data_IF_074839530698
#
_entry.id   IF_074839530698
#
_cell.length_a   1.000
_cell.length_b   1.000
_cell.length_c   1.000
_cell.angle_alpha   90.00
_cell.angle_beta   90.00
_cell.angle_gamma   90.00
#
_symmetry.space_group_name_H-M   'P 1'
#
loop_
_entity.id
_entity.type
_entity.pdbx_description
1 polymer ?
#
# COMPACT_ATOMS: atom_id res chain seq x y z
N UNK A 1 12.83 4.89 5.72
CA UNK A 1 12.63 4.05 4.47
C UNK A 1 13.55 4.25 4.04
N UNK A 2 14.26 3.88 2.96
CA UNK A 2 15.05 4.34 1.76
C UNK A 2 14.73 4.31 0.53
N UNK A 3 14.23 4.70 -0.96
CA UNK A 3 14.44 4.45 -2.11
C UNK A 3 15.69 3.95 -2.07
N UNK A 4 15.56 2.91 -3.43
CA UNK A 4 16.60 2.36 -4.09
C UNK A 4 17.33 3.13 -5.29
N UNK A 5 15.88 3.39 -6.02
CA UNK A 5 15.61 4.23 -6.97
C UNK A 5 14.89 5.13 -7.38
N UNK A 6 14.45 6.10 -8.27
CA UNK A 6 13.25 7.08 -8.74
C UNK A 6 12.29 6.00 -9.12
N UNK A 7 12.28 4.75 -10.08
CA UNK A 7 11.65 4.15 -10.12
C UNK A 7 9.92 3.68 -9.01
N UNK A 8 9.19 4.22 -9.89
CA UNK A 8 7.91 4.04 -9.57
C UNK A 8 6.82 3.00 -10.34
N UNK A 9 6.02 2.92 -9.52
CA UNK A 9 4.80 2.19 -10.34
C UNK A 9 3.74 2.94 -9.49
N UNK A 10 2.34 3.18 -10.57
CA UNK A 10 0.91 3.96 -9.85
C UNK A 10 0.53 2.34 -10.11
N UNK A 11 -0.59 2.42 -8.62
CA UNK A 11 -1.99 0.86 -8.53
C UNK A 11 -2.29 1.48 -7.54
N UNK A 12 -3.98 0.84 -7.62
CA UNK A 12 -4.47 1.34 -6.30
C UNK A 12 -4.27 0.85 -4.94
N UNK A 13 -4.75 1.64 -3.95
CA UNK A 13 -4.90 1.27 -2.67
C UNK A 13 -6.15 1.24 -1.93
N UNK A 14 -6.13 0.13 -1.30
CA UNK A 14 -7.39 0.38 0.05
C UNK A 14 -6.46 0.27 1.22
N UNK A 15 -7.69 1.44 2.14
CA UNK A 15 -6.86 2.09 3.54
C UNK A 15 -7.83 1.10 4.26
N UNK A 16 -8.12 0.18 5.39
CA UNK A 16 -9.32 -0.02 6.38
C UNK A 16 -9.99 1.12 7.32
N UNK A 17 -8.46 2.19 7.46
CA UNK A 17 -9.33 3.27 7.98
C UNK A 17 -9.91 4.91 7.23
N UNK A 18 -9.90 4.28 6.21
CA UNK A 18 -10.73 5.03 5.23
C UNK A 18 -12.19 4.15 4.64
N UNK A 19 -11.83 3.11 4.63
CA UNK A 19 -12.99 2.14 3.96
C UNK A 19 -14.44 2.04 5.30
N UNK A 20 -13.89 2.00 6.48
CA UNK A 20 -14.68 1.86 7.41
C UNK A 20 -15.58 3.15 8.17
N UNK A 21 -15.32 4.53 7.33
CA UNK A 21 -15.75 5.13 7.80
C UNK A 21 -17.05 5.15 6.51
N UNK A 22 -17.85 5.71 7.56
CA UNK A 22 -19.25 5.71 7.45
C UNK A 22 -20.24 6.54 6.35
N UNK A 23 -19.59 7.24 5.37
CA UNK A 23 -19.44 7.93 4.70
C UNK A 23 -19.47 7.80 2.95
N UNK A 24 -18.35 7.15 3.03
CA UNK A 24 -17.98 6.84 1.18
C UNK A 24 -16.82 5.91 1.12
N UNK A 25 -17.16 4.52 0.31
CA UNK A 25 -15.65 3.67 0.22
C UNK A 25 -14.83 4.43 -0.83
N UNK A 26 -13.58 4.87 -0.40
CA UNK A 26 -12.27 5.31 -1.38
C UNK A 26 -11.39 4.50 -1.50
N UNK A 27 -11.20 4.49 -2.84
CA UNK A 27 -10.00 3.60 -3.71
C UNK A 27 -8.91 4.72 -3.71
N UNK A 28 -7.46 4.51 -3.59
CA UNK A 28 -6.55 5.53 -3.84
C UNK A 28 -5.70 4.81 -4.92
N UNK A 29 -5.77 5.54 -6.23
CA UNK A 29 -4.43 5.63 -7.18
C UNK A 29 -3.04 6.04 -6.83
N UNK A 30 -2.31 5.70 -6.91
CA UNK A 30 -1.10 6.34 -6.00
C UNK A 30 0.82 5.71 -6.42
N UNK A 31 1.29 6.43 -6.60
CA UNK A 31 2.87 6.31 -7.11
C UNK A 31 3.66 6.08 -5.91
N UNK A 32 4.32 4.51 -5.90
CA UNK A 32 5.57 4.20 -4.61
C UNK A 32 6.19 3.58 -5.35
N UNK A 33 7.77 3.79 -4.68
CA UNK A 33 8.88 2.85 -5.06
C UNK A 33 9.00 1.69 -5.18
N UNK A 34 9.10 1.20 -5.99
CA UNK A 34 9.17 0.08 -6.47
C UNK A 34 10.28 -1.30 -5.73
N UNK A 35 11.08 -0.49 -5.71
CA UNK A 35 12.33 -1.00 -4.25
C UNK A 35 12.93 -0.34 -3.38
N UNK A 36 12.81 -0.49 -2.23
CA UNK A 36 12.83 0.36 -0.92
C UNK A 36 14.10 -0.69 0.08
N UNK A 37 15.28 0.14 0.35
CA UNK A 37 15.82 -0.13 1.69
C UNK A 37 15.27 -0.24 3.15
N UNK A 38 14.81 -1.00 3.49
CA UNK A 38 13.74 -0.57 5.35
C UNK A 38 14.87 -0.97 6.22
N UNK A 39 14.61 -0.52 7.63
CA UNK A 39 15.31 -0.90 8.87
C UNK A 39 14.36 -0.73 9.79
N UNK A 40 13.98 -2.00 10.61
CA UNK A 40 13.25 -1.39 11.38
C UNK A 40 13.25 -2.44 12.68
N UNK A 41 12.97 -2.51 14.04
CA UNK A 41 12.87 -3.76 14.72
C UNK A 41 11.87 -4.40 14.97
N UNK A 42 12.33 -5.94 15.20
CA UNK A 42 11.09 -6.86 14.86
C UNK A 42 10.77 -7.54 16.43
N UNK A 43 9.62 -8.31 16.79
CA UNK A 43 9.27 -8.77 17.93
C UNK A 43 10.08 -8.94 18.62
N UNK A 44 11.09 -9.46 18.13
CA UNK A 44 12.47 -9.87 19.19
C UNK A 44 13.22 -9.00 19.89
N UNK A 45 12.89 -7.60 19.33
CA UNK A 45 13.37 -6.79 19.67
C UNK A 45 15.13 -6.56 18.80
N UNK A 46 15.51 -7.38 18.13
CA UNK A 46 16.22 -7.20 16.89
C UNK A 46 16.07 -6.23 15.68
N UNK A 47 16.99 -5.80 15.44
CA UNK A 47 17.11 -5.03 14.68
C UNK A 47 17.88 -5.24 12.74
N UNK A 48 16.69 -5.41 12.06
CA UNK A 48 16.30 -5.85 10.54
C UNK A 48 16.90 -4.66 10.21
N UNK A 49 17.42 -5.20 8.45
CA UNK A 49 17.59 -4.23 7.29
C UNK A 49 17.79 -5.23 6.37
N UNK A 50 16.39 -4.60 5.60
CA UNK A 50 16.44 -5.54 4.38
C UNK A 50 15.79 -4.65 3.13
N UNK A 51 15.59 -5.34 1.66
CA UNK A 51 15.55 -4.78 0.58
C UNK A 51 14.01 -5.60 0.55
N UNK A 52 12.56 -4.12 0.30
CA UNK A 52 11.22 -4.40 -0.03
C UNK A 52 11.79 -4.64 -2.01
N UNK A 53 10.46 -5.26 -2.32
CA UNK A 53 10.52 -4.95 -3.93
C UNK A 53 8.88 -5.16 -3.77
N UNK A 54 8.42 -4.77 -5.24
CA UNK A 54 6.94 -5.37 -5.32
C UNK A 54 5.78 -4.89 -4.50
N UNK A 55 5.16 -5.70 -4.56
CA UNK A 55 3.87 -6.10 -3.66
C UNK A 55 4.30 -5.69 -1.51
N UNK A 56 5.01 -5.85 -1.17
CA UNK A 56 5.92 -5.65 -0.16
C UNK A 56 6.43 -4.70 0.35
N UNK A 57 7.01 -3.97 -0.64
CA UNK A 57 7.48 -2.46 -1.10
C UNK A 57 6.14 -1.56 -0.57
N UNK A 58 5.42 -2.03 -1.64
CA UNK A 58 4.19 -1.02 -1.38
C UNK A 58 3.57 -1.06 -0.47
N UNK A 59 2.95 -2.34 0.09
CA UNK A 59 2.52 -2.59 2.04
C UNK A 59 3.43 -1.47 2.49
N UNK A 60 4.60 -1.60 2.79
CA UNK A 60 5.41 -0.81 3.87
C UNK A 60 5.67 0.56 3.55
N UNK A 61 5.41 1.09 2.46
CA UNK A 61 5.52 2.42 1.89
C UNK A 61 4.28 3.20 2.60
N UNK A 62 3.27 2.43 2.79
CA UNK A 62 1.20 2.12 3.37
C UNK A 62 1.38 2.38 4.57
N UNK A 63 1.78 1.75 5.20
CA UNK A 63 2.10 1.58 6.99
C UNK A 63 2.93 2.61 7.24
N UNK A 64 4.14 2.90 6.48
CA UNK A 64 5.09 4.03 7.08
C UNK A 64 4.28 5.14 6.98
N UNK A 65 3.79 5.38 5.91
CA UNK A 65 2.92 6.76 5.99
C UNK A 65 2.03 7.16 6.89
N UNK A 66 1.28 5.92 7.75
CA UNK A 66 0.52 5.98 8.83
C UNK A 66 1.52 6.32 10.21
N UNK A 67 2.82 5.55 10.22
CA UNK A 67 3.90 6.45 11.37
C UNK A 67 3.98 8.04 11.10
N UNK A 68 3.93 8.56 10.10
CA UNK A 68 4.24 10.03 10.26
C UNK A 68 2.59 10.62 10.12
N UNK A 69 1.54 10.19 10.35
CA UNK A 69 0.22 10.40 10.21
C UNK A 69 -0.39 10.95 8.60
N UNK A 70 0.13 10.31 7.80
CA UNK A 70 -0.57 10.99 6.57
C UNK A 70 -1.33 9.08 6.08
N UNK A 71 -2.62 9.17 5.66
CA UNK A 71 -3.38 8.66 4.75
C UNK A 71 -3.28 9.01 3.27
N UNK A 72 -3.46 7.53 2.90
CA UNK A 72 -3.08 7.33 1.57
C UNK A 72 -3.79 8.39 1.03
N UNK A 73 -5.55 9.20 1.49
CA UNK A 73 -6.30 9.94 0.45
C UNK A 73 -5.68 11.67 0.92
N UNK A 74 -4.68 11.42 1.92
CA UNK A 74 -4.04 12.99 1.96
C UNK A 74 -2.76 13.20 1.06
N UNK A 75 -2.49 12.09 -0.18
CA UNK A 75 -1.53 12.68 -0.89
C UNK A 75 -1.88 13.49 -2.46
N UNK A 76 -1.80 14.28 -2.84
CA UNK A 76 -1.97 15.44 -3.23
C UNK A 76 -2.07 14.75 -4.82
N UNK A 77 -0.68 14.09 -5.31
CA UNK A 77 -0.71 13.75 -6.46
C UNK A 77 -1.43 12.25 -6.82
N UNK A 78 -2.58 11.77 -6.35
CA UNK A 78 -3.15 10.83 -5.94
C UNK A 78 -4.38 10.74 -6.42
N UNK A 79 -5.10 9.56 -7.34
CA UNK A 79 -6.00 9.55 -7.78
C UNK A 79 -7.26 9.21 -6.73
N UNK A 80 -8.42 10.11 -6.23
CA UNK A 80 -9.14 8.58 -5.99
C UNK A 80 -10.58 8.83 -6.47
N UNK A 81 -10.63 7.69 -6.59
CA UNK A 81 -12.21 7.04 -6.42
C UNK A 81 -12.90 6.84 -5.14
N UNK A 82 -14.31 7.03 -5.51
CA UNK A 82 -15.16 7.46 -4.34
C UNK A 82 -16.07 6.67 -4.91
N UNK A 83 -16.67 5.53 -3.82
CA UNK A 83 -17.64 5.01 -4.30
C UNK A 83 -19.21 5.09 -3.31
N UNK A 84 -20.36 5.09 -3.63
CA UNK A 84 -21.53 5.40 -2.49
C UNK A 84 -21.94 4.57 -2.22
N UNK A 85 -21.59 2.71 -2.50
CA UNK A 85 -22.01 1.49 -1.94
C UNK A 85 -21.00 0.88 -1.67
N UNK A 86 -21.24 -0.42 -1.06
CA UNK A 86 -20.18 -1.68 -0.76
C UNK A 86 -19.96 -2.42 -2.01
N UNK A 87 -20.99 -2.37 -3.33
CA UNK A 87 -20.82 -3.98 -3.94
C UNK A 87 -20.25 -3.06 -5.10
N UNK A 88 -20.17 -1.91 -5.57
CA UNK A 88 -19.33 -1.29 -6.53
C UNK A 88 -18.14 -0.97 -6.19
N UNK A 89 -18.00 -0.33 -4.67
CA UNK A 89 -16.10 -0.73 -4.58
C UNK A 89 -15.93 -2.14 -4.57
N UNK A 90 -16.56 -2.74 -3.99
CA UNK A 90 -16.08 -4.63 -4.08
C UNK A 90 -15.60 -4.88 -5.92
N UNK A 91 -16.85 -4.72 -6.51
CA UNK A 91 -16.85 -4.52 -8.15
C UNK A 91 -15.37 -4.54 -8.46
N UNK A 92 -14.88 -3.30 -8.12
CA UNK A 92 -13.81 -2.47 -8.21
C UNK A 92 -12.65 -3.04 -7.77
N UNK A 93 -12.37 -3.53 -6.56
CA UNK A 93 -11.28 -4.00 -5.91
C UNK A 93 -11.45 -5.16 -6.43
N UNK A 94 -12.27 -6.22 -7.57
CA UNK A 94 -12.13 -7.42 -7.76
C UNK A 94 -11.54 -7.01 -9.02
N UNK A 95 -11.69 -5.81 -9.89
CA UNK A 95 -11.09 -6.11 -11.12
C UNK A 95 -9.77 -5.75 -10.85
N UNK A 96 -9.27 -4.28 -10.03
CA UNK A 96 -8.03 -4.31 -9.60
C UNK A 96 -7.33 -5.26 -8.94
N UNK A 97 -7.92 -6.21 -8.88
CA UNK A 97 -7.08 -7.91 -7.93
C UNK A 97 -6.62 -8.34 -9.46
N UNK A 98 -7.46 -8.73 -10.34
CA UNK A 98 -7.20 -9.36 -11.35
C UNK A 98 -6.16 -9.29 -12.24
N UNK A 99 -6.16 -7.47 -12.48
CA UNK A 99 -5.02 -6.97 -12.91
C UNK A 99 -3.76 -6.73 -12.72
N UNK A 100 -3.84 -6.77 -11.07
CA UNK A 100 -2.45 -6.08 -10.29
C UNK A 100 -2.01 -6.86 -9.73
N UNK A 101 -2.86 -8.03 -8.98
CA UNK A 101 -1.96 -9.39 -7.84
C UNK A 101 -1.54 -10.44 -8.52
N UNK A 102 -1.62 -10.07 -10.10
CA UNK A 102 -1.16 -11.19 -10.50
C UNK A 102 0.59 -11.68 -10.24
N UNK A 103 0.61 -12.47 -10.11
CA UNK A 103 2.47 -12.89 -9.42
C UNK A 103 2.74 -12.53 -8.45
N UNK A 104 2.09 -12.15 -7.44
CA UNK A 104 2.28 -11.88 -5.55
C UNK A 104 2.79 -13.52 -4.92
N UNK A 105 4.17 -13.24 -4.87
CA UNK A 105 4.82 -14.36 -3.74
C UNK A 105 5.04 -13.47 -1.94
N UNK A 106 4.33 -13.72 -1.42
CA UNK A 106 4.40 -13.68 -0.31
C UNK A 106 6.11 -13.75 0.15
N UNK A 107 6.68 -12.95 0.80
CA UNK A 107 8.28 -12.82 1.27
C UNK A 107 7.99 -14.20 2.17
N UNK A 108 8.63 -15.02 1.55
CA UNK A 108 9.14 -16.86 2.61
C UNK A 108 9.11 -15.74 3.95
N UNK A 109 8.34 -16.50 5.13
CA UNK A 109 8.16 -16.32 6.24
C UNK A 109 9.88 -15.72 7.64
N UNK A 110 9.88 -14.34 7.28
CA UNK A 110 11.37 -13.89 8.07
C UNK A 110 10.67 -13.77 9.61
N UNK A 111 10.53 -15.08 9.82
CA UNK A 111 10.18 -15.04 11.09
C UNK A 111 11.31 -15.73 12.01
#
# INVERSE_FOLDING_TARGET
MTPLSEETDTKWEACFSVILGKASYKLVNIARYKKIKVKYINEMGQQITQILEGFAARVFQHEYDHLKGIVTVHHKESETKIFDNKEEALSFMKKVKEMEAINYIAPLDVL
#
